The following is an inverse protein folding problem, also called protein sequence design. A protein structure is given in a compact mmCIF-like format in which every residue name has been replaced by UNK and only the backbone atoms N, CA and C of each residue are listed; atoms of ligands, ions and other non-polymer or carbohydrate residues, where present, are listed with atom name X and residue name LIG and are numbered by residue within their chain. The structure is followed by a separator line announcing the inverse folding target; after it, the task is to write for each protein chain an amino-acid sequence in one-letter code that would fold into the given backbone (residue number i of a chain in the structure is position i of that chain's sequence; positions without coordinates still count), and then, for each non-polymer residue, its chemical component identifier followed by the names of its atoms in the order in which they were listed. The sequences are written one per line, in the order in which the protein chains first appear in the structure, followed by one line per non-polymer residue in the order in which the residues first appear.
data_IF_412516690950
#
_entry.id   IF_412516690950
#
_cell.length_a   1.000
_cell.length_b   1.000
_cell.length_c   1.000
_cell.angle_alpha   90.00
_cell.angle_beta   90.00
_cell.angle_gamma   90.00
#
_symmetry.space_group_name_H-M   'P 1'
#
loop_
_entity.id
_entity.type
_entity.pdbx_description
1 polymer ?
#
# COMPACT_ATOMS: atom_id res chain seq x y z
N UNK A 1 -22.17 1.41 -2.02
CA UNK A 1 -21.11 1.03 -2.09
C UNK A 1 -20.51 1.42 -0.24
N UNK A 2 -19.85 -0.28 -0.20
CA UNK A 2 -19.64 -0.25 1.53
C UNK A 2 -18.53 0.61 1.43
N UNK A 3 -18.10 1.76 2.24
CA UNK A 3 -17.16 2.68 2.60
C UNK A 3 -15.80 1.80 3.61
N UNK A 4 -16.21 0.05 3.74
CA UNK A 4 -15.58 0.05 4.66
C UNK A 4 -14.02 -0.38 4.12
N UNK A 5 -13.23 -0.71 3.73
CA UNK A 5 -12.38 -0.88 2.95
C UNK A 5 -11.34 0.07 2.32
N UNK A 6 -11.34 1.47 2.33
CA UNK A 6 -11.10 2.29 1.88
C UNK A 6 -9.41 2.96 2.25
N UNK A 7 -9.36 2.50 3.39
CA UNK A 7 -8.47 3.08 4.51
C UNK A 7 -6.95 2.04 4.03
N UNK A 8 -7.11 0.78 3.63
CA UNK A 8 -5.97 0.26 3.63
C UNK A 8 -4.86 0.94 2.68
N UNK A 9 -5.28 1.68 2.00
CA UNK A 9 -5.17 1.76 0.29
C UNK A 9 -4.55 2.94 -0.04
N UNK A 10 -3.74 3.57 0.90
CA UNK A 10 -2.84 4.74 1.16
C UNK A 10 -1.20 4.13 0.88
N UNK A 11 -0.99 3.57 -0.54
CA UNK A 11 0.48 3.63 -0.73
C UNK A 11 0.19 2.48 -2.47
N UNK A 12 0.82 3.01 -2.94
CA UNK A 12 1.18 3.04 -4.86
C UNK A 12 0.14 2.90 -5.50
N UNK A 13 0.00 4.55 -6.49
CA UNK A 13 -0.16 4.05 -7.87
C UNK A 13 1.00 4.49 -8.08
N UNK A 14 1.10 3.86 -9.30
CA UNK A 14 2.29 4.04 -10.35
C UNK A 14 2.07 2.90 -11.05
N UNK A 15 2.09 2.89 -12.44
CA UNK A 15 1.96 2.46 -13.89
C UNK A 15 3.08 1.14 -14.13
N UNK A 16 2.39 0.38 -15.21
CA UNK A 16 1.95 0.14 -16.46
C UNK A 16 2.50 -1.09 -17.13
N UNK A 17 2.04 -1.95 -17.74
CA UNK A 17 1.43 -2.56 -19.07
C UNK A 17 1.33 -3.91 -19.34
N UNK A 18 0.86 -4.67 -20.18
CA UNK A 18 -0.14 -5.55 -20.37
C UNK A 18 1.40 -6.91 -20.84
N UNK A 19 0.99 -8.08 -19.90
CA UNK A 19 1.90 -9.17 -20.79
C UNK A 19 0.96 -10.32 -20.43
N UNK A 20 1.11 -11.17 -21.26
CA UNK A 20 0.20 -12.15 -20.97
C UNK A 20 0.88 -13.66 -20.09
N UNK A 21 0.14 -14.05 -19.10
CA UNK A 21 -0.14 -15.58 -18.68
C UNK A 21 1.50 -16.17 -18.39
N UNK A 22 2.06 -15.71 -17.12
CA UNK A 22 3.53 -16.47 -16.52
C UNK A 22 3.49 -17.68 -16.32
N UNK A 23 4.01 -18.80 -16.71
CA UNK A 23 4.26 -20.02 -16.13
C UNK A 23 4.95 -20.06 -15.34
N UNK A 24 5.37 -20.43 -14.16
CA UNK A 24 6.22 -20.40 -12.31
C UNK A 24 7.56 -20.65 -13.15
N UNK A 25 8.89 -19.97 -13.33
CA UNK A 25 9.96 -20.08 -13.98
C UNK A 25 10.64 -20.46 -12.70
N UNK A 26 10.88 -21.99 -12.54
CA UNK A 26 11.50 -22.39 -10.89
C UNK A 26 12.94 -21.52 -11.64
N UNK A 27 13.34 -20.84 -10.47
CA UNK A 27 14.39 -19.56 -9.84
C UNK A 27 14.08 -18.18 -9.76
N UNK A 28 13.14 -17.89 -10.42
CA UNK A 28 12.44 -16.27 -10.67
C UNK A 28 12.71 -15.74 -9.06
N UNK A 29 13.17 -14.34 -8.91
CA UNK A 29 13.11 -13.93 -7.67
C UNK A 29 11.64 -13.61 -7.03
N UNK A 30 11.26 -13.00 -5.96
CA UNK A 30 9.94 -12.41 -5.64
C UNK A 30 10.08 -11.23 -4.75
N UNK A 31 9.01 -10.43 -4.22
CA UNK A 31 9.03 -9.31 -3.49
C UNK A 31 9.70 -9.58 -2.00
N UNK A 32 10.32 -10.67 -1.88
CA UNK A 32 10.77 -11.07 -0.51
C UNK A 32 12.15 -11.61 -0.47
N UNK A 33 12.13 -10.78 0.82
CA UNK A 33 13.94 -11.11 1.17
C UNK A 33 14.06 -11.75 2.79
N UNK A 34 15.25 -12.33 2.19
CA UNK A 34 15.76 -13.14 4.02
C UNK A 34 16.67 -12.18 4.54
N UNK A 35 16.55 -11.61 5.71
CA UNK A 35 17.13 -10.54 6.30
C UNK A 35 18.21 -11.40 7.53
N UNK A 36 19.51 -11.47 7.42
CA UNK A 36 20.47 -12.35 8.44
C UNK A 36 20.38 -11.29 9.38
N UNK A 37 20.19 -11.79 10.53
CA UNK A 37 21.03 -11.28 11.77
C UNK A 37 21.58 -12.11 12.66
N UNK A 38 22.40 -10.96 13.93
CA UNK A 38 23.08 -12.11 14.43
C UNK A 38 22.93 -13.15 15.46
N UNK A 39 21.59 -13.42 15.78
CA UNK A 39 20.76 -14.20 16.23
C UNK A 39 19.86 -14.90 15.81
N UNK A 40 19.23 -14.36 14.67
CA UNK A 40 17.80 -14.94 13.99
C UNK A 40 18.22 -13.85 12.39
N UNK A 41 16.96 -15.33 11.69
CA UNK A 41 16.42 -14.31 10.41
C UNK A 41 15.24 -13.76 10.26
N UNK A 42 14.93 -12.86 9.71
CA UNK A 42 13.59 -12.74 9.48
C UNK A 42 13.01 -12.48 7.76
N UNK A 43 11.85 -12.58 7.19
CA UNK A 43 11.68 -12.39 5.85
C UNK A 43 11.09 -10.68 6.19
N UNK A 44 11.67 -10.07 5.06
CA UNK A 44 10.89 -9.12 4.35
C UNK A 44 9.75 -9.02 3.38
N UNK A 45 8.58 -9.30 3.42
CA UNK A 45 7.97 -9.48 2.12
C UNK A 45 7.24 -7.39 1.74
N UNK A 46 7.37 -7.62 0.38
CA UNK A 46 6.38 -6.18 0.12
C UNK A 46 5.01 -6.96 -0.44
N UNK A 47 3.92 -6.30 0.04
CA UNK A 47 2.84 -6.37 -0.09
C UNK A 47 2.18 -5.40 -1.35
N UNK A 48 1.40 -5.60 -1.83
CA UNK A 48 0.10 -5.04 -2.47
C UNK A 48 -0.62 -5.01 -1.93
N UNK A 49 -2.17 -4.33 -1.65
CA UNK A 49 -3.33 -4.01 -0.80
C UNK A 49 -4.60 -4.24 -2.01
N UNK A 50 -3.97 -4.53 -3.07
CA UNK A 50 -5.48 -4.72 -3.67
C UNK A 50 -5.02 -6.05 -5.25
N UNK A 51 -5.04 -6.99 -5.11
CA UNK A 51 -4.73 -8.02 -5.79
C UNK A 51 -6.26 -8.59 -6.79
N UNK A 52 -6.24 -9.37 -7.98
CA UNK A 52 -6.83 -9.84 -8.07
C UNK A 52 -7.52 -11.54 -7.39
N UNK A 53 -8.35 -11.88 -7.91
CA UNK A 53 -8.76 -13.69 -7.63
C UNK A 53 -7.19 -14.43 -8.26
N UNK A 54 -6.93 -13.86 -9.51
CA UNK A 54 -6.52 -14.82 -10.81
C UNK A 54 -4.98 -14.49 -10.08
N UNK A 55 -4.53 -13.57 -9.31
CA UNK A 55 -2.93 -13.62 -8.70
C UNK A 55 -2.84 -15.02 -7.48
N UNK A 56 -3.84 -15.51 -7.42
CA UNK A 56 -3.80 -16.43 -6.50
C UNK A 56 -3.31 -18.06 -6.90
N UNK A 57 -2.86 -18.98 -6.85
CA UNK A 57 -1.99 -19.12 -4.99
C UNK A 57 -0.64 -18.10 -5.29
N UNK A 58 -0.55 -17.38 -4.29
CA UNK A 58 0.39 -16.76 -4.10
C UNK A 58 2.28 -17.81 -4.11
N UNK A 59 2.97 -17.55 -4.49
CA UNK A 59 3.97 -18.11 -4.94
C UNK A 59 4.37 -18.83 -3.51
N UNK A 60 4.75 -19.87 -3.88
CA UNK A 60 5.54 -20.70 -3.12
C UNK A 60 6.48 -20.39 -2.08
N UNK A 61 7.97 -19.39 -2.76
CA UNK A 61 8.50 -18.75 -1.72
C UNK A 61 7.93 -17.98 -0.20
N UNK A 62 7.20 -17.18 -0.66
CA UNK A 62 6.06 -16.65 0.11
C UNK A 62 5.30 -17.20 0.89
N UNK A 63 4.45 -18.25 0.44
CA UNK A 63 3.89 -18.98 1.50
C UNK A 63 4.88 -19.83 2.44
N UNK A 64 6.10 -20.41 1.96
CA UNK A 64 7.25 -21.25 2.73
C UNK A 64 7.53 -20.22 4.14
N UNK A 65 8.23 -18.85 3.47
CA UNK A 65 8.71 -18.09 4.39
C UNK A 65 7.38 -17.57 4.95
N UNK A 66 5.98 -17.25 5.20
CA UNK A 66 4.76 -17.01 6.15
C UNK A 66 4.35 -18.46 6.86
N UNK A 67 4.90 -19.40 6.54
CA UNK A 67 4.48 -20.65 6.92
C UNK A 67 5.38 -21.04 8.16
N UNK A 68 7.02 -20.82 8.38
CA UNK A 68 7.82 -21.01 8.56
C UNK A 68 8.09 -19.74 9.93
N UNK A 69 7.22 -18.61 9.72
CA UNK A 69 7.23 -17.59 10.64
C UNK A 69 6.61 -17.62 12.00
N UNK A 70 7.05 -17.75 13.24
CA UNK A 70 5.54 -17.56 14.09
C UNK A 70 5.35 -16.03 14.58
N UNK A 71 5.89 -15.18 14.25
CA UNK A 71 5.24 -13.99 14.20
C UNK A 71 5.09 -13.35 12.40
N UNK A 72 3.79 -12.72 12.43
CA UNK A 72 3.89 -12.08 11.33
C UNK A 72 3.04 -10.54 12.01
N UNK A 73 4.34 -9.41 10.95
CA UNK A 73 4.50 -8.51 11.38
C UNK A 73 3.48 -7.86 10.42
N UNK A 74 2.74 -6.30 10.67
CA UNK A 74 1.57 -5.70 9.64
C UNK A 74 2.47 -4.24 10.21
N UNK A 75 1.51 -3.40 8.67
CA UNK A 75 1.73 -2.13 9.37
C UNK A 75 1.09 -1.66 10.34
N UNK A 76 0.02 -2.24 10.49
CA UNK A 76 -0.89 -1.87 11.62
C UNK A 76 -1.95 -3.00 11.89
N UNK A 77 -2.61 -2.68 13.03
CA UNK A 77 -4.16 -3.64 13.59
C UNK A 77 -4.92 -3.91 12.66
N UNK A 78 -5.03 -4.34 11.48
CA UNK A 78 -6.16 -4.09 10.35
C UNK A 78 -7.27 -4.45 11.18
N UNK A 79 -7.62 -5.58 11.93
CA UNK A 79 -9.04 -5.70 12.12
C UNK A 79 -9.29 -4.31 13.17
N UNK A 80 -8.68 -3.67 13.51
CA UNK A 80 -9.13 -2.64 14.29
C UNK A 80 -9.24 -1.45 13.55
N UNK A 81 -9.32 -1.36 11.94
CA UNK A 81 -9.32 -0.43 11.57
C UNK A 81 -11.37 -0.46 11.14
N UNK A 82 -11.45 -1.95 10.99
CA UNK A 82 -12.83 -2.27 10.69
C UNK A 82 -13.79 -2.49 11.30
N UNK A 83 -13.48 -1.81 12.91
CA UNK A 83 -14.43 -1.59 14.18
C UNK A 83 -15.27 -0.81 13.79
N UNK A 84 -16.40 -0.72 14.04
CA UNK A 84 -17.40 0.56 14.10
C UNK A 84 -17.19 1.62 14.38
N UNK A 85 -16.29 2.34 15.23
CA UNK A 85 -15.57 3.18 15.87
C UNK A 85 -14.90 3.95 15.16
N UNK A 86 -13.54 2.84 14.78
CA UNK A 86 -12.87 3.76 13.53
C UNK A 86 -13.62 3.97 11.91
N UNK A 87 -14.20 3.34 11.88
CA UNK A 87 -14.99 3.46 10.29
C UNK A 87 -15.23 4.67 10.60
N UNK A 88 -16.36 4.75 11.96
CA UNK A 88 -17.14 6.18 12.46
C UNK A 88 -16.30 7.22 11.91
N UNK A 89 -15.22 7.19 12.55
CA UNK A 89 -14.01 8.01 12.98
C UNK A 89 -13.62 8.33 11.35
N UNK A 90 -13.10 7.51 10.36
CA UNK A 90 -12.62 7.73 9.57
C UNK A 90 -13.54 8.31 8.52
N UNK A 91 -15.50 8.44 8.36
CA UNK A 91 -16.08 9.03 7.46
C UNK A 91 -16.23 10.37 8.38
N UNK A 92 -15.96 10.75 9.58
CA UNK A 92 -16.72 12.01 10.22
C UNK A 92 -15.11 12.99 9.38
N UNK A 93 -14.07 12.16 9.49
CA UNK A 93 -13.04 12.91 9.05
C UNK A 93 -12.10 13.15 7.43
N UNK A 94 -13.38 12.08 6.99
CA UNK A 94 -13.34 11.94 5.16
C UNK A 94 -13.91 13.02 4.76
N UNK A 95 -15.19 13.84 4.99
CA UNK A 95 -15.74 14.61 4.91
C UNK A 95 -15.66 16.08 5.74
N UNK A 96 -15.84 17.42 4.32
CA UNK A 96 -15.79 18.53 4.44
C UNK A 96 -17.08 19.14 5.73
N UNK A 97 -16.52 20.00 6.28
CA UNK A 97 -17.68 20.77 7.12
C UNK A 97 -18.65 21.53 6.19
N UNK A 98 -20.12 21.61 7.68
CA UNK A 98 -21.19 21.88 6.59
C UNK A 98 -20.77 23.52 5.75
N UNK A 99 -21.48 23.32 4.45
CA UNK A 99 -21.09 24.68 4.22
C UNK A 99 -20.21 24.52 2.99
N UNK A 100 -19.24 24.00 2.62
CA UNK A 100 -18.12 23.17 2.11
C UNK A 100 -18.18 22.56 1.08
N UNK A 101 -17.70 22.41 -0.31
CA UNK A 101 -17.76 21.62 -1.28
C UNK A 101 -16.82 21.34 -1.84
N UNK A 102 -16.27 20.31 -2.33
CA UNK A 102 -14.80 19.88 -3.01
C UNK A 102 -14.89 20.51 -3.96
N UNK A 103 -15.83 20.83 -4.97
CA UNK A 103 -15.48 22.26 -5.72
C UNK A 103 -14.50 23.22 -5.05
N UNK A 104 -15.07 23.67 -4.41
CA UNK A 104 -14.60 25.17 -3.72
C UNK A 104 -13.39 25.07 -2.68
N UNK A 105 -12.74 23.66 -2.60
CA UNK A 105 -11.47 23.12 -1.93
C UNK A 105 -10.45 22.97 -3.16
N UNK A 106 -11.00 22.66 -4.25
CA UNK A 106 -9.58 22.17 -5.24
C UNK A 106 -9.90 23.71 -5.77
N UNK A 107 -8.41 23.76 -6.81
CA UNK A 107 -8.13 24.55 -8.06
C UNK A 107 -9.47 24.46 -9.45
N UNK A 108 -10.00 25.13 -10.08
CA UNK A 108 -10.77 25.22 -11.24
C UNK A 108 -10.40 24.16 -11.88
N UNK A 109 -8.61 24.03 -12.42
CA UNK A 109 -7.87 23.13 -13.30
C UNK A 109 -8.15 21.31 -12.80
N UNK A 110 -8.17 21.58 -11.41
CA UNK A 110 -7.63 19.72 -10.90
C UNK A 110 -9.34 19.48 -10.70
N UNK A 111 -10.29 20.24 -10.29
CA UNK A 111 -11.73 20.13 -10.39
C UNK A 111 -12.43 20.02 -11.68
N UNK A 112 -11.97 20.39 -12.29
CA UNK A 112 -12.40 20.28 -14.33
C UNK A 112 -12.03 18.55 -14.30
N UNK A 113 -10.98 18.37 -14.44
CA UNK A 113 -10.26 17.08 -14.80
C UNK A 113 -10.72 16.36 -13.48
N UNK A 114 -10.97 16.41 -12.62
CA UNK A 114 -11.51 15.10 -11.31
C UNK A 114 -12.93 15.02 -11.87
N UNK A 115 -14.13 15.71 -12.44
CA UNK A 115 -15.11 16.08 -12.97
C UNK A 115 -15.25 15.19 -13.91
N UNK A 116 -14.09 15.52 -15.11
CA UNK A 116 -14.09 14.54 -16.25
C UNK A 116 -14.11 12.83 -15.70
N UNK A 117 -13.03 12.52 -15.36
CA UNK A 117 -12.63 11.05 -14.44
C UNK A 117 -13.79 10.54 -14.04
N UNK A 118 -14.69 11.21 -12.79
CA UNK A 118 -15.96 10.78 -11.95
C UNK A 118 -17.33 9.89 -12.88
N UNK A 119 -17.23 11.28 -14.15
CA UNK A 119 -17.95 11.29 -15.31
C UNK A 119 -17.77 9.92 -16.06
N UNK A 120 -16.46 9.61 -16.32
CA UNK A 120 -15.70 8.88 -17.29
C UNK A 120 -16.41 7.57 -16.77
N UNK A 121 -15.86 7.18 -15.23
CA UNK A 121 -15.68 6.01 -14.08
C UNK A 121 -17.48 5.84 -14.51
N UNK A 122 -18.12 6.77 -14.77
CA UNK A 122 -20.43 6.37 -14.42
C UNK A 122 -20.74 6.90 -13.19
N UNK A 123 -19.91 7.97 -12.29
CA UNK A 123 -19.94 8.30 -11.30
C UNK A 123 -20.39 9.55 -10.78
N UNK A 124 -21.50 9.56 -9.99
CA UNK A 124 -21.99 10.31 -9.85
C UNK A 124 -21.31 12.20 -9.05
N UNK A 125 -21.15 13.20 -9.42
CA UNK A 125 -19.91 14.13 -8.54
C UNK A 125 -21.05 14.86 -7.40
N UNK A 126 -22.44 14.36 -7.02
CA UNK A 126 -22.96 14.64 -5.70
C UNK A 126 -22.38 13.68 -4.70
N UNK A 127 -21.93 12.64 -4.63
CA UNK A 127 -21.54 11.33 -4.37
C UNK A 127 -20.32 12.06 -3.69
N UNK A 128 -19.60 13.00 -4.17
CA UNK A 128 -18.30 13.36 -3.82
C UNK A 128 -18.19 14.99 -3.16
N UNK A 129 -19.38 15.56 -3.78
CA UNK A 129 -19.29 17.06 -3.37
C UNK A 129 -18.93 17.09 -1.60
N UNK A 130 -19.18 16.39 -0.73
CA UNK A 130 -19.05 16.76 0.60
C UNK A 130 -16.97 15.36 0.92
N UNK A 131 -16.99 14.95 0.40
CA UNK A 131 -15.78 14.79 0.28
C UNK A 131 -14.49 15.55 0.70
N UNK A 132 -13.31 15.20 1.34
CA UNK A 132 -12.06 16.09 1.31
C UNK A 132 -11.52 15.49 0.29
N UNK A 133 -10.12 16.54 -0.67
CA UNK A 133 -9.99 16.03 -1.83
C UNK A 133 -8.85 14.12 -1.60
N UNK A 134 -8.07 14.34 -0.41
CA UNK A 134 -7.91 12.89 -0.28
C UNK A 134 -8.61 11.79 -0.04
N UNK A 135 -9.79 11.97 0.25
CA UNK A 135 -10.98 10.80 0.28
C UNK A 135 -11.44 10.46 -1.22
N UNK A 136 -11.63 11.57 -2.28
CA UNK A 136 -12.08 11.94 -3.18
C UNK A 136 -10.69 11.04 -4.49
N UNK A 137 -9.67 11.47 -4.06
CA UNK A 137 -8.67 10.54 -4.85
C UNK A 137 -8.37 9.04 -4.61
N UNK A 138 -8.63 8.85 -3.05
CA UNK A 138 -8.68 7.12 -2.72
C UNK A 138 -9.68 6.88 -3.59
N UNK A 139 -11.29 7.21 -3.09
CA UNK A 139 -12.31 6.57 -3.64
C UNK A 139 -12.35 6.45 -5.09
N UNK A 140 -12.00 7.17 -6.05
CA UNK A 140 -11.78 6.97 -7.25
C UNK A 140 -10.22 6.04 -7.30
N UNK A 141 -9.36 6.15 -7.38
CA UNK A 141 -8.40 5.03 -7.55
C UNK A 141 -9.10 3.63 -7.34
N UNK A 142 -9.85 3.57 -5.84
CA UNK A 142 -10.20 2.01 -5.81
C UNK A 142 -10.97 2.22 -6.99
N UNK A 143 -12.19 2.16 -7.29
CA UNK A 143 -13.37 2.64 -8.60
C UNK A 143 -12.83 1.63 -9.34
N UNK A 144 -11.46 2.49 -10.07
CA UNK A 144 -10.65 2.07 -11.04
C UNK A 144 -9.84 0.68 -11.09
N UNK A 145 -9.37 0.82 -9.94
CA UNK A 145 -8.57 -0.64 -9.66
C UNK A 145 -10.09 -1.69 -9.92
N UNK A 146 -10.87 -1.37 -8.93
CA UNK A 146 -12.09 -2.41 -8.95
C UNK A 146 -12.76 -3.28 -10.51
N UNK A 147 -12.29 -2.17 -11.37
CA UNK A 147 -12.83 -1.94 -12.79
C UNK A 147 -11.97 -2.94 -13.57
N UNK A 148 -10.64 -3.09 -12.88
CA UNK A 148 -9.40 -4.16 -13.32
C UNK A 148 -9.97 -5.35 -12.77
N UNK A 149 -10.60 -5.34 -11.98
CA UNK A 149 -11.18 -6.90 -10.90
C UNK A 149 -10.59 -6.78 -9.91
N UNK A 150 -9.42 -5.85 -9.10
CA UNK A 150 -9.25 -5.83 -7.84
C UNK A 150 -9.77 -5.49 -7.03
N UNK A 151 -9.35 -6.19 -6.23
CA UNK A 151 -10.20 -5.86 -4.70
C UNK A 151 -9.43 -5.96 -3.41
N UNK A 152 -9.72 -4.90 -2.44
CA UNK A 152 -9.01 -5.64 -1.34
C UNK A 152 -9.06 -6.93 -0.58
N UNK A 153 -9.86 -7.70 -0.66
CA UNK A 153 -9.90 -9.51 -0.27
C UNK A 153 -8.71 -10.02 -0.46
N UNK A 154 -7.93 -9.80 -1.75
CA UNK A 154 -7.06 -10.58 -2.10
C UNK A 154 -5.89 -9.97 -1.95
N UNK A 155 -6.02 -8.24 -1.03
CA UNK A 155 -4.98 -7.89 -0.91
C UNK A 155 -3.64 -8.90 -0.03
N UNK A 156 -2.12 -8.48 -0.64
CA UNK A 156 -1.54 -9.47 -0.08
C UNK A 156 -1.57 -9.86 2.17
N UNK A 157 -1.42 -8.47 2.22
CA UNK A 157 -1.85 -7.94 3.57
C UNK A 157 -3.19 -8.90 4.66
N UNK A 158 -4.49 -8.66 3.46
CA UNK A 158 -5.30 -8.86 4.13
C UNK A 158 -5.23 -10.53 3.93
N UNK A 159 -4.95 -11.41 2.86
CA UNK A 159 -4.92 -12.60 2.82
C UNK A 159 -3.97 -12.83 4.40
N UNK A 160 -2.84 -12.80 3.91
CA UNK A 160 -2.31 -13.39 5.04
C UNK A 160 -2.27 -12.47 6.21
N UNK A 161 -2.99 -12.05 6.95
CA UNK A 161 -3.95 -11.34 7.92
C UNK A 161 -4.35 -12.42 7.97
N UNK A 162 -5.63 -13.11 7.56
CA UNK A 162 -6.76 -13.67 7.69
C UNK A 162 -6.03 -15.11 7.90
N UNK A 163 -4.98 -15.55 7.11
CA UNK A 163 -4.31 -16.45 7.54
C UNK A 163 -3.37 -16.79 8.80
N UNK A 164 -3.25 -15.55 8.98
CA UNK A 164 -2.28 -15.80 10.33
C UNK A 164 -3.30 -16.26 11.90
N UNK A 165 -4.13 -15.34 11.80
CA UNK A 165 -5.29 -15.70 12.58
C UNK A 165 -5.49 -17.48 12.79
N UNK A 166 -6.30 -17.65 11.46
CA UNK A 166 -6.14 -19.56 11.01
C UNK A 166 -4.75 -19.95 11.70
N UNK A 167 -3.72 -19.76 11.82
CA UNK A 167 -2.89 -20.40 12.11
C UNK A 167 -1.81 -20.23 13.57
N UNK A 168 -2.98 -19.07 14.15
CA UNK A 168 -2.53 -18.53 15.59
C UNK A 168 -1.25 -18.33 15.82
N UNK A 169 -0.49 -17.70 14.56
CA UNK A 169 0.08 -16.90 14.67
C UNK A 169 0.57 -15.26 15.23
N UNK A 170 1.46 -15.02 16.33
CA UNK A 170 2.08 -13.73 17.15
C UNK A 170 1.38 -12.77 16.05
N UNK A 171 0.38 -11.86 15.66
CA UNK A 171 0.69 -10.75 15.07
C UNK A 171 0.77 -9.34 15.60
N UNK A 172 1.46 -8.79 14.66
CA UNK A 172 2.52 -7.26 15.69
C UNK A 172 2.15 -6.47 14.97
N UNK A 173 2.00 -5.18 15.38
CA UNK A 173 1.31 -3.88 14.60
C UNK A 173 3.16 -3.22 14.72
N UNK A 174 3.23 -2.62 13.50
CA UNK A 174 4.07 -1.78 13.34
C UNK A 174 4.14 -0.19 13.98
N UNK A 175 2.65 0.01 13.29
CA UNK A 175 1.48 1.61 13.97
C UNK A 175 0.59 1.39 14.62
N UNK A 176 0.10 2.30 14.82
CA UNK A 176 -1.56 2.03 15.68
C UNK A 176 -2.39 2.32 14.80
N UNK A 177 -4.03 1.89 14.52
CA UNK A 177 -4.78 2.53 13.71
C UNK A 177 -4.86 3.89 13.83
N UNK A 178 -4.73 4.74 14.94
CA UNK A 178 -5.29 5.59 15.00
C UNK A 178 -3.62 6.85 14.68
N UNK A 179 -2.89 5.96 14.39
CA UNK A 179 -1.80 7.01 13.80
C UNK A 179 -1.95 7.27 12.32
N UNK A 180 -2.45 5.57 11.36
CA UNK A 180 -2.86 5.83 10.03
C UNK A 180 -3.85 6.64 9.96
N UNK A 181 -4.96 6.84 10.51
CA UNK A 181 -6.16 7.13 10.69
C UNK A 181 -5.72 8.83 10.32
N UNK A 182 -5.10 9.26 11.36
CA UNK A 182 -4.26 10.56 11.14
C UNK A 182 -3.66 10.61 10.41
N UNK A 183 -2.61 9.87 9.69
CA UNK A 183 -1.73 10.13 8.79
C UNK A 183 -2.87 10.70 7.18
N UNK A 184 -3.81 9.75 7.26
CA UNK A 184 -4.39 10.66 5.83
C UNK A 184 -5.22 11.56 5.92
N UNK A 185 -5.90 11.48 6.93
CA UNK A 185 -6.76 12.39 7.17
C UNK A 185 -6.48 14.03 7.39
N UNK A 186 -4.89 13.88 8.33
CA UNK A 186 -4.70 14.95 8.67
C UNK A 186 -3.58 15.96 7.11
N UNK A 187 -3.91 15.28 6.29
CA UNK A 187 -3.42 15.81 4.56
C UNK A 187 -3.77 17.79 5.11
N UNK A 188 -2.98 18.59 4.81
CA UNK A 188 -3.34 20.15 4.62
C UNK A 188 -4.18 20.16 3.30
N UNK A 189 -4.54 21.66 2.67
CA UNK A 189 -4.92 21.49 1.98
C UNK A 189 -4.55 21.06 0.28
N UNK A 190 -3.24 21.57 0.55
CA UNK A 190 -1.60 21.74 -0.48
C UNK A 190 -1.59 20.05 -0.70
N UNK A 191 -1.41 19.24 0.13
CA UNK A 191 -1.10 17.93 0.15
C UNK A 191 -2.24 17.23 -0.21
N UNK A 192 -3.30 17.81 0.34
CA UNK A 192 -4.51 16.48 -0.38
C UNK A 192 -4.69 16.67 -1.87
N UNK A 193 -4.55 18.36 -2.37
CA UNK A 193 -4.97 18.33 -3.88
C UNK A 193 -3.94 17.42 -4.64
N UNK A 194 -2.53 17.79 -4.39
CA UNK A 194 -1.38 17.63 -4.72
C UNK A 194 -1.96 15.60 -4.88
N UNK A 195 -2.25 15.40 -3.77
CA UNK A 195 -2.44 13.86 -3.96
C UNK A 195 -3.91 13.38 -5.05
N UNK A 196 -4.90 14.28 -5.22
CA UNK A 196 -5.65 13.89 -5.89
C UNK A 196 -5.20 14.09 -7.10
N UNK A 197 -4.38 15.36 -7.78
CA UNK A 197 -3.98 15.33 -9.14
C UNK A 197 -2.73 14.20 -9.79
N UNK A 198 -2.11 13.76 -8.48
CA UNK A 198 -1.21 12.69 -9.17
C UNK A 198 -2.51 11.43 -9.52
N UNK A 199 -3.03 11.02 -8.35
CA UNK A 199 -4.20 10.34 -8.84
C UNK A 199 -4.60 10.29 -10.27
N UNK A 200 -5.62 11.52 -10.70
CA UNK A 200 -5.92 11.68 -11.56
C UNK A 200 -5.08 11.38 -12.88
N UNK A 201 -3.64 11.78 -12.80
CA UNK A 201 -2.55 11.29 -14.12
C UNK A 201 -2.31 10.17 -13.79
N UNK A 202 -2.45 9.05 -12.95
CA UNK A 202 -2.12 8.02 -12.79
C UNK A 202 -3.45 7.12 -13.62
N UNK A 203 -4.51 7.65 -13.36
CA UNK A 203 -5.71 6.61 -13.58
C UNK A 203 -6.25 6.56 -15.30
N UNK A 204 -5.44 7.72 -15.69
CA UNK A 204 -5.47 7.66 -17.35
C UNK A 204 -5.10 6.39 -17.70
N UNK A 205 -3.77 6.07 -17.32
CA UNK A 205 -2.99 4.65 -17.35
C UNK A 205 -3.50 3.82 -16.30
N UNK A 206 -4.30 3.48 -15.89
CA UNK A 206 -4.23 2.37 -14.68
C UNK A 206 -4.29 1.09 -14.87
N UNK A 207 -4.93 0.66 -15.94
CA UNK A 207 -4.91 -0.86 -16.39
C UNK A 207 -3.47 -1.14 -17.13
N UNK A 208 -2.76 -0.44 -17.51
CA UNK A 208 -1.08 -0.29 -17.95
C UNK A 208 -0.36 -0.19 -16.36
N UNK A 209 -0.58 0.63 -15.82
CA UNK A 209 -0.33 0.63 -14.62
C UNK A 209 -0.19 -0.68 -13.55
N UNK A 210 -1.14 -0.58 -13.44
CA UNK A 210 -1.45 -2.03 -12.34
C UNK A 210 -0.86 -3.21 -13.02
N UNK A 211 -0.78 -3.52 -14.49
CA UNK A 211 -0.51 -4.54 -14.93
C UNK A 211 1.06 -4.70 -14.62
N UNK A 212 2.36 -3.91 -14.79
CA UNK A 212 3.36 -3.23 -14.65
C UNK A 212 3.70 -3.85 -13.01
N UNK A 213 2.96 -2.90 -12.25
CA UNK A 213 3.11 -3.43 -10.70
C UNK A 213 3.21 -4.96 -10.59
N UNK A 214 2.51 -5.34 -11.00
CA UNK A 214 2.06 -6.89 -10.70
C UNK A 214 2.93 -7.68 -11.42
N UNK A 215 3.61 -7.33 -12.51
CA UNK A 215 4.55 -8.25 -13.27
C UNK A 215 5.55 -8.37 -12.45
N UNK A 216 5.60 -6.77 -12.24
CA UNK A 216 7.56 -6.56 -11.23
C UNK A 216 7.18 -7.15 -9.91
N UNK A 217 6.12 -6.57 -9.37
CA UNK A 217 6.14 -7.48 -7.85
C UNK A 217 6.51 -8.97 -7.68
N UNK A 218 5.73 -9.92 -8.85
CA UNK A 218 5.93 -11.28 -8.93
C UNK A 218 6.70 -11.71 -9.10
N UNK A 219 7.61 -11.13 -10.16
CA UNK A 219 8.85 -11.72 -10.60
C UNK A 219 9.96 -10.80 -9.96
N UNK A 220 9.74 -10.11 -8.60
CA UNK A 220 10.78 -9.51 -7.80
C UNK A 220 11.91 -8.28 -8.86
N UNK A 221 11.39 -7.60 -9.92
CA UNK A 221 11.97 -6.84 -10.52
C UNK A 221 12.02 -5.59 -9.34
N UNK A 222 13.02 -5.56 -8.83
CA UNK A 222 13.53 -4.75 -8.00
C UNK A 222 13.44 -2.96 -8.43
N UNK A 223 14.23 -3.28 -9.71
CA UNK A 223 14.45 -2.17 -10.92
C UNK A 223 13.16 -1.18 -11.63
N UNK A 224 12.67 -2.15 -11.90
CA UNK A 224 11.23 -1.70 -12.13
C UNK A 224 10.62 -1.15 -11.27
N UNK A 225 10.21 -1.63 -9.79
CA UNK A 225 9.84 -1.53 -8.99
C UNK A 225 9.91 0.50 -8.07
N UNK A 226 11.18 0.14 -8.02
CA UNK A 226 11.77 1.68 -7.97
C UNK A 226 11.60 2.51 -8.81
N UNK A 227 11.57 2.30 -9.78
CA UNK A 227 11.44 2.97 -11.17
C UNK A 227 10.01 3.91 -11.41
N UNK A 228 9.19 2.99 -11.05
CA UNK A 228 7.45 3.21 -10.59
C UNK A 228 7.70 3.87 -8.98
N UNK A 229 8.12 3.60 -8.30
CA UNK A 229 7.85 4.57 -6.89
C UNK A 229 8.94 5.97 -6.93
N UNK A 230 9.34 6.41 -7.77
CA UNK A 230 10.23 7.43 -8.13
C UNK A 230 9.28 8.31 -8.68
N UNK A 231 8.91 7.16 -9.97
CA UNK A 231 7.84 7.47 -10.95
C UNK A 231 6.69 8.61 -10.57
N UNK A 232 5.77 8.05 -9.81
CA UNK A 232 4.06 8.15 -9.20
C UNK A 232 4.60 9.58 -8.30
N UNK A 233 5.88 9.65 -7.36
CA UNK A 233 5.58 10.57 -6.90
C UNK A 233 6.78 11.78 -7.02
N UNK A 234 7.43 11.70 -7.78
CA UNK A 234 8.44 12.75 -8.56
C UNK A 234 7.94 14.24 -8.51
N UNK A 235 6.41 14.25 -8.24
CA UNK A 235 6.07 15.57 -8.03
C UNK A 235 5.72 15.54 -6.81
N UNK A 236 5.65 15.31 -5.81
CA UNK A 236 4.99 15.04 -4.28
C UNK A 236 6.17 14.71 -3.55
N UNK A 237 7.15 14.71 -3.29
CA UNK A 237 8.41 14.59 -2.18
C UNK A 237 8.11 14.36 -1.28
N UNK A 238 7.27 15.31 -0.63
CA UNK A 238 6.67 15.58 0.54
C UNK A 238 6.06 14.80 1.34
N UNK A 239 4.84 14.26 0.35
CA UNK A 239 4.04 13.31 0.31
C UNK A 239 4.32 11.97 0.70
N UNK A 240 5.91 11.95 -0.50
CA UNK A 240 6.38 10.48 -0.11
C UNK A 240 7.26 10.63 0.66
N UNK A 241 7.30 11.46 1.60
CA UNK A 241 8.52 11.23 2.33
C UNK A 241 7.89 11.22 4.04
N UNK A 242 6.59 11.91 4.00
CA UNK A 242 5.19 11.76 4.77
C UNK A 242 4.49 9.89 4.98
N UNK A 243 4.61 9.40 3.78
CA UNK A 243 3.56 8.34 3.11
C UNK A 243 4.32 7.05 3.51
N UNK A 244 5.53 7.15 3.13
CA UNK A 244 6.47 6.48 3.10
C UNK A 244 7.84 6.12 3.94
N UNK A 245 8.60 7.41 3.79
CA UNK A 245 10.03 7.58 4.16
C UNK A 245 10.45 7.27 5.77
N UNK A 246 9.39 8.48 6.32
CA UNK A 246 9.41 8.79 8.19
C UNK A 246 8.91 7.57 8.52
N UNK A 247 8.01 6.85 7.96
CA UNK A 247 7.11 6.15 8.77
C UNK A 247 8.26 4.76 8.50
N UNK A 248 9.09 4.19 7.45
CA UNK A 248 9.93 3.29 7.17
C UNK A 248 11.13 3.64 8.25
N UNK A 249 11.24 4.83 8.45
CA UNK A 249 12.69 4.80 9.44
C UNK A 249 11.99 4.87 10.71
N UNK A 250 10.64 5.10 11.29
CA UNK A 250 10.14 4.76 12.49
C UNK A 250 9.97 3.45 12.63
N UNK A 251 9.79 2.64 11.84
CA UNK A 251 9.66 0.83 11.88
C UNK A 251 11.31 0.27 12.32
N UNK A 252 12.20 0.89 11.59
CA UNK A 252 13.64 -0.12 12.08
C UNK A 252 14.03 -0.24 13.13
N UNK A 253 14.12 0.63 14.27
CA UNK A 253 13.79 -0.30 16.10
C UNK A 253 13.21 -1.46 16.14
N UNK A 254 11.97 -1.43 15.90
CA UNK A 254 11.40 -2.58 16.19
C UNK A 254 11.65 -3.72 15.05
N UNK A 255 12.17 -3.67 14.05
CA UNK A 255 12.56 -4.42 13.04
C UNK A 255 14.00 -5.37 13.17
N UNK A 256 15.00 -4.16 13.87
CA UNK A 256 16.19 -4.62 14.68
C UNK A 256 16.28 -5.47 16.36
N UNK A 257 14.99 -5.31 16.50
CA UNK A 257 14.24 -6.24 17.52
C UNK A 257 13.86 -7.25 17.40
N UNK A 258 13.34 -7.46 16.43
CA UNK A 258 12.85 -8.89 15.83
C UNK A 258 14.12 -9.41 15.48
N UNK A 259 15.38 -8.83 15.03
CA UNK A 259 16.38 -10.00 14.49
C UNK A 259 17.31 -10.14 15.59
N UNK A 260 17.37 -9.42 16.38
CA UNK A 260 17.73 -10.18 18.01
C UNK A 260 17.15 -11.36 18.66
N UNK A 261 15.78 -11.12 18.49
CA UNK A 261 15.20 -12.29 19.39
C UNK A 261 15.40 -13.86 18.84
N UNK A 262 14.38 -14.62 18.99
CA UNK A 262 14.61 -16.79 18.98
C UNK A 262 13.84 -16.60 17.68
N UNK A 263 12.45 -15.59 17.65
CA UNK A 263 11.37 -16.27 17.04
C UNK A 263 11.66 -15.63 15.40
N UNK A 264 11.60 -16.83 14.65
CA UNK A 264 11.42 -15.92 13.00
C UNK A 264 10.26 -15.84 13.17
N UNK A 265 10.38 -13.96 12.13
CA UNK A 265 9.31 -12.97 11.70
C UNK A 265 9.30 -12.85 10.28
N UNK A 266 8.37 -12.52 9.82
CA UNK A 266 7.91 -12.22 8.59
C UNK A 266 6.94 -10.68 8.37
N UNK A 267 7.82 -9.67 8.07
CA UNK A 267 7.34 -7.98 7.94
C UNK A 267 6.54 -7.94 6.78
N UNK A 268 5.40 -7.98 6.83
CA UNK A 268 4.43 -7.42 5.52
C UNK A 268 4.13 -6.51 5.38
N UNK A 269 4.59 -5.41 4.69
CA UNK A 269 4.76 -3.86 4.38
C UNK A 269 4.42 -3.89 2.96
N UNK A 270 3.87 -2.31 2.71
CA UNK A 270 3.32 -2.17 1.33
C UNK A 270 5.14 -1.80 0.64
N UNK A 271 4.73 -2.49 -0.59
CA UNK A 271 6.41 -2.93 -1.57
C UNK A 271 7.43 -1.60 -1.16
N UNK A 272 6.30 -0.14 -1.01
CA UNK A 272 7.40 1.29 -1.19
C UNK A 272 8.17 1.26 0.00
N UNK A 273 7.91 0.69 0.66
CA UNK A 273 8.90 0.89 2.35
C UNK A 273 9.92 0.04 2.59
N UNK A 274 10.56 -1.28 1.29
CA UNK A 274 11.18 -2.14 1.53
C UNK A 274 12.09 -1.54 0.30
N UNK A 275 11.99 -1.07 -1.05
CA UNK A 275 12.72 0.10 -1.88
C UNK A 275 13.43 1.39 -1.71
N UNK A 276 14.72 1.30 -2.84
CA UNK A 276 14.91 2.85 -2.61
C UNK A 276 15.99 2.98 -1.40
N UNK A 277 16.46 4.08 -2.08
CA UNK A 277 17.98 4.73 -0.81
C UNK A 277 17.70 4.82 0.71
N UNK A 278 16.48 5.05 0.82
CA UNK A 278 16.01 5.06 2.39
C UNK A 278 14.55 4.26 2.97
N UNK A 279 14.91 3.01 1.40
CA UNK A 279 13.88 2.00 1.90
C UNK A 279 14.08 0.86 3.01
N UNK A 280 13.38 -0.50 3.33
CA UNK A 280 14.18 -1.18 4.69
C UNK A 280 15.27 -1.53 4.26
N UNK A 281 15.38 -2.56 2.58
CA UNK A 281 16.42 -3.04 2.80
C UNK A 281 18.05 -2.48 2.74
N UNK A 282 17.38 -1.16 1.81
CA UNK A 282 18.63 -0.30 2.14
C UNK A 282 19.46 0.31 3.56
N UNK A 283 18.40 0.39 4.39
CA UNK A 283 18.69 0.95 5.72
C UNK A 283 19.55 -0.11 6.31
N UNK A 284 18.93 -1.55 6.36
CA UNK A 284 19.47 -2.40 6.87
C UNK A 284 20.78 -2.91 6.46
N UNK A 285 21.05 -2.87 5.02
CA UNK A 285 22.25 -3.31 4.31
C UNK A 285 23.49 -1.87 5.24
N UNK A 286 23.01 -1.06 5.00
CA UNK A 286 23.86 0.17 5.89
C UNK A 286 24.30 -0.30 6.97
N UNK A 287 23.63 -1.23 7.80
CA UNK A 287 23.80 -1.96 8.95
C UNK A 287 24.96 -2.95 9.20
N UNK A 288 25.11 -3.33 7.97
CA UNK A 288 26.06 -4.85 7.63
C UNK A 288 25.51 -5.69 7.86
N UNK A 289 23.66 -5.89 7.72
CA UNK A 289 22.96 -7.02 7.23
C UNK A 289 23.11 -7.65 6.15
N UNK A 290 23.29 -8.73 6.24
CA UNK A 290 23.17 -9.91 4.97
C UNK A 290 21.87 -10.09 4.52
N UNK A 291 21.53 -9.42 2.92
CA UNK A 291 20.36 -9.56 2.58
C UNK A 291 19.89 -10.50 1.28
N UNK A 292 19.15 -11.10 0.80
CA UNK A 292 18.86 -11.90 0.20
C UNK A 292 17.58 -12.31 -0.62
N UNK A 293 17.40 -12.00 -2.11
CA UNK A 293 16.26 -11.38 -2.32
C UNK A 293 15.96 -13.20 -2.94
N UNK A 294 14.53 -13.89 -2.17
CA UNK A 294 14.32 -15.27 -2.58
C UNK A 294 13.06 -15.31 -3.88
#
# INVERSE_FOLDING_TARGET
MKLKRIIALIVLAAAVFIGSGSAQVAGSKHSLWKVEGSGNSIYLLGSIHLLNRTNYPLAMPIMQAFGNSQIAVFETEMDRLEEPEAQQRIRSLAVLPPGKTLERELSPAVYGSFSNHVRDAGLSLAEFAQFKPFMAAITLEVVELQKLGAQTEYGVDEFLLGRAHRLRKTVVPLETPDFQINLVTGFNKQESELLLKSTLQDIDNTRQVYGELLQAWQTGDTAKLESMLNEGLHDAPALFKKLVTDRTERWMPKIEELLKGDKQAIVIVGTGHLLGKRGMIELLKKKGLKITQL
#
